data_IF_503165480231
#
_entry.id   IF_503165480231
#
_cell.length_a   1.000
_cell.length_b   1.000
_cell.length_c   1.000
_cell.angle_alpha   90.00
_cell.angle_beta   90.00
_cell.angle_gamma   90.00
#
_symmetry.space_group_name_H-M   'P 1'
#
loop_
_entity.id
_entity.type
_entity.pdbx_description
1 polymer ?
#
# COMPACT_ATOMS: atom_id res chain seq x y z
N UNK A 1 -11.45 5.99 -26.59
CA UNK A 1 -12.44 6.05 -25.91
C UNK A 1 -12.77 5.12 -24.77
N UNK A 2 -12.81 4.04 -25.12
CA UNK A 2 -13.05 3.30 -24.57
C UNK A 2 -11.74 2.11 -23.35
N UNK A 3 -10.83 2.30 -23.78
CA UNK A 3 -9.40 2.13 -23.28
C UNK A 3 -9.12 3.37 -22.41
N UNK A 4 -9.50 4.08 -22.68
CA UNK A 4 -9.68 5.25 -21.51
C UNK A 4 -10.85 4.79 -20.17
N UNK A 5 -11.53 4.65 -20.47
CA UNK A 5 -13.15 4.27 -19.17
C UNK A 5 -12.45 2.99 -18.43
N UNK A 6 -11.69 2.13 -19.31
CA UNK A 6 -11.37 0.57 -18.75
C UNK A 6 -10.24 1.22 -17.86
N UNK A 7 -9.42 1.99 -18.22
CA UNK A 7 -8.22 2.11 -17.49
C UNK A 7 -8.59 2.84 -16.12
N UNK A 8 -9.65 3.94 -16.15
CA UNK A 8 -9.80 4.69 -14.86
C UNK A 8 -10.58 3.98 -14.27
N UNK A 9 -11.96 3.06 -14.66
CA UNK A 9 -12.45 2.42 -14.02
C UNK A 9 -11.47 1.72 -13.22
N UNK A 10 -10.76 1.03 -13.49
CA UNK A 10 -9.73 0.04 -13.15
C UNK A 10 -8.68 0.92 -11.68
N UNK A 11 -8.60 1.54 -11.88
CA UNK A 11 -7.74 3.12 -11.22
C UNK A 11 -8.73 3.10 -9.95
N UNK A 12 -9.96 3.70 -10.12
CA UNK A 12 -10.57 3.81 -9.59
C UNK A 12 -11.15 2.45 -8.59
N UNK A 13 -11.19 1.67 -8.72
CA UNK A 13 -11.66 0.45 -8.07
C UNK A 13 -10.03 0.04 -7.31
N UNK A 14 -9.06 0.04 -7.79
CA UNK A 14 -7.54 -0.17 -7.56
C UNK A 14 -7.48 1.04 -5.97
N UNK A 15 -7.81 1.62 -6.02
CA UNK A 15 -7.74 3.59 -5.13
C UNK A 15 -9.19 3.16 -4.17
N UNK A 16 -10.00 2.91 -4.72
CA UNK A 16 -11.03 1.91 -3.80
C UNK A 16 -10.80 1.03 -2.52
N UNK A 17 -10.18 0.02 -3.37
CA UNK A 17 -9.48 -0.77 -2.32
C UNK A 17 -8.50 -0.95 -1.02
N UNK A 18 -7.57 -0.20 -1.84
CA UNK A 18 -6.54 0.44 -0.76
C UNK A 18 -6.53 1.93 0.17
N UNK A 19 -8.05 2.67 0.31
CA UNK A 19 -8.52 3.26 1.17
C UNK A 19 -9.09 2.36 1.75
N UNK A 20 -10.27 1.42 1.60
CA UNK A 20 -10.89 0.69 2.33
C UNK A 20 -9.98 -0.03 2.90
N UNK A 21 -8.82 -0.89 3.05
CA UNK A 21 -8.34 -1.14 3.46
C UNK A 21 -7.47 -0.34 4.75
N UNK A 22 -6.63 0.85 4.15
CA UNK A 22 -6.17 1.40 4.79
C UNK A 22 -7.08 1.74 5.43
N UNK A 23 -8.22 2.78 5.89
CA UNK A 23 -9.36 2.79 6.79
C UNK A 23 -9.70 2.02 7.56
N UNK A 24 -9.77 0.74 7.27
CA UNK A 24 -9.94 -0.52 7.85
C UNK A 24 -9.08 -0.90 8.87
N UNK A 25 -7.98 -0.64 8.67
CA UNK A 25 -6.72 -0.20 9.89
C UNK A 25 -7.16 0.17 10.83
N UNK A 26 -7.06 1.61 10.65
CA UNK A 26 -7.87 2.70 11.79
C UNK A 26 -8.84 2.35 12.51
N UNK A 27 -9.67 1.49 11.74
CA UNK A 27 -11.08 1.07 12.83
C UNK A 27 -10.91 -0.19 13.23
N UNK A 28 -9.52 -1.19 12.93
CA UNK A 28 -9.88 -2.38 13.75
C UNK A 28 -9.09 -2.17 14.91
N UNK A 29 -7.71 -1.49 14.81
CA UNK A 29 -6.68 -0.88 16.13
C UNK A 29 -7.94 0.11 16.95
N UNK A 30 -8.75 0.88 16.37
CA UNK A 30 -9.57 1.67 17.45
C UNK A 30 -10.55 0.83 18.45
N UNK A 31 -11.35 -0.30 17.23
CA UNK A 31 -11.95 -1.39 17.81
C UNK A 31 -11.86 -1.86 19.10
N UNK A 32 -10.00 -2.76 18.65
CA UNK A 32 -9.30 -3.71 19.62
C UNK A 32 -9.12 -2.52 20.96
N UNK A 33 -9.09 -1.46 20.67
CA UNK A 33 -8.49 -0.65 22.16
C UNK A 33 -9.77 0.05 23.04
N UNK A 34 -10.50 -0.51 21.92
CA UNK A 34 -11.85 -0.24 22.68
C UNK A 34 -12.03 1.39 22.46
N UNK A 35 -11.46 2.16 21.42
CA UNK A 35 -11.91 3.58 21.21
C UNK A 35 -13.17 3.49 20.02
N UNK A 36 -14.23 4.60 20.54
CA UNK A 36 -15.27 4.72 19.58
C UNK A 36 -14.88 5.10 18.43
N UNK A 37 -15.25 4.35 17.68
CA UNK A 37 -15.25 5.29 15.85
C UNK A 37 -16.94 4.95 15.58
N UNK A 38 -16.97 6.72 15.27
CA UNK A 38 -18.26 7.52 14.91
C UNK A 38 -18.69 7.02 13.86
N UNK A 39 -18.07 7.54 12.59
CA UNK A 39 -17.75 6.93 11.22
C UNK A 39 -16.97 6.46 10.19
N UNK A 40 -17.31 5.55 9.78
CA UNK A 40 -16.01 5.07 8.66
C UNK A 40 -16.90 5.40 7.41
N UNK A 41 -16.23 5.48 6.62
CA UNK A 41 -16.80 5.94 5.06
C UNK A 41 -15.70 5.43 4.16
N UNK A 42 -16.42 5.03 3.02
CA UNK A 42 -15.83 4.99 1.77
C UNK A 42 -15.86 6.14 0.83
N UNK A 43 -14.50 6.87 0.47
CA UNK A 43 -14.96 8.31 -0.70
C UNK A 43 -15.31 9.52 0.64
N UNK A 44 -15.15 10.39 0.13
CA UNK A 44 -15.83 11.62 1.04
C UNK A 44 -16.92 12.05 0.49
N UNK A 45 -17.59 12.57 1.30
CA UNK A 45 -19.14 13.25 1.55
C UNK A 45 -19.41 14.83 1.49
N UNK A 46 -18.62 15.15 1.06
CA UNK A 46 -18.79 16.97 1.01
C UNK A 46 -20.18 17.19 0.83
N UNK A 47 -21.15 17.60 1.53
CA UNK A 47 -22.43 18.04 1.10
C UNK A 47 -23.42 16.92 0.68
N UNK A 48 -23.23 15.72 0.94
CA UNK A 48 -24.16 14.65 1.07
C UNK A 48 -23.92 12.97 0.36
N UNK A 49 -23.96 12.23 0.85
CA UNK A 49 -23.38 10.88 1.12
C UNK A 49 -24.48 10.26 -0.18
N UNK A 50 -24.11 9.02 -0.84
CA UNK A 50 -24.90 7.89 -1.69
C UNK A 50 -25.46 7.37 -1.09
N UNK A 51 -24.74 6.56 0.44
CA UNK A 51 -25.46 5.39 1.20
C UNK A 51 -24.82 5.64 2.60
N UNK A 52 -25.78 5.67 3.55
CA UNK A 52 -25.31 5.82 5.35
C UNK A 52 -26.26 4.55 5.94
N UNK A 53 -25.55 3.71 6.80
CA UNK A 53 -26.22 2.58 7.46
C UNK A 53 -25.74 2.57 8.49
N UNK A 54 -26.07 2.53 9.66
CA UNK A 54 -25.77 2.48 11.28
C UNK A 54 -26.88 1.33 11.40
N UNK A 55 -25.74 0.34 12.28
CA UNK A 55 -26.16 -0.79 12.72
C UNK A 55 -27.01 -0.42 14.02
N UNK A 56 -28.27 -1.22 14.34
CA UNK A 56 -28.61 -1.01 16.18
C UNK A 56 -27.98 -1.41 16.88
N UNK A 57 -27.14 -2.03 17.04
CA UNK A 57 -26.11 -2.56 18.11
C UNK A 57 -24.36 -1.75 17.71
N UNK A 58 -24.09 -0.36 17.42
CA UNK A 58 -23.16 -0.40 17.16
C UNK A 58 -23.15 1.32 16.91
N UNK A 59 -22.00 2.00 17.56
CA UNK A 59 -21.71 3.56 17.90
C UNK A 59 -21.51 4.07 16.49
N UNK A 60 -20.43 2.93 15.20
CA UNK A 60 -20.47 3.39 14.01
C UNK A 60 -21.38 3.49 12.85
N UNK A 61 -21.18 4.17 12.36
CA UNK A 61 -22.03 4.70 11.23
C UNK A 61 -21.37 4.84 9.92
N UNK A 62 -21.79 3.41 9.29
CA UNK A 62 -20.90 3.36 7.54
C UNK A 62 -21.66 3.69 6.44
N UNK A 63 -20.97 4.64 5.61
CA UNK A 63 -21.24 5.28 4.17
C UNK A 63 -20.39 5.12 3.52
N UNK A 64 -20.95 5.57 2.53
CA UNK A 64 -20.24 5.77 1.10
C UNK A 64 -20.41 6.96 0.51
N UNK A 65 -19.48 7.77 0.12
CA UNK A 65 -19.61 9.16 -0.05
C UNK A 65 -19.63 9.11 -1.71
N UNK A 66 -19.78 10.19 -2.54
CA UNK A 66 -19.65 10.43 -3.98
C UNK A 66 -18.22 10.68 -4.63
N UNK A 67 -17.27 11.35 -3.69
CA UNK A 67 -16.18 11.70 -4.67
C UNK A 67 -15.18 10.77 -3.73
N UNK A 68 -14.79 10.02 -4.93
CA UNK A 68 -13.75 9.18 -4.83
C UNK A 68 -12.53 9.88 -4.59
N UNK A 69 -11.38 10.75 -3.77
CA UNK A 69 -10.30 10.68 -3.54
C UNK A 69 -9.79 10.86 -2.53
N UNK A 70 -10.37 9.63 -1.47
CA UNK A 70 -10.36 9.16 -0.23
C UNK A 70 -10.96 8.24 0.51
N UNK A 71 -10.90 8.21 1.71
CA UNK A 71 -12.09 8.12 2.88
C UNK A 71 -11.83 8.37 3.91
N UNK A 72 -12.63 8.05 5.06
CA UNK A 72 -12.13 8.54 6.25
C UNK A 72 -13.16 7.85 7.54
N UNK A 73 -12.27 7.72 8.69
CA UNK A 73 -12.54 7.16 10.02
C UNK A 73 -12.46 7.56 10.75
N UNK A 74 -13.59 8.69 11.12
CA UNK A 74 -13.94 9.20 12.62
C UNK A 74 -14.10 8.37 13.76
N UNK A 75 -12.77 8.76 14.30
CA UNK A 75 -12.49 8.22 15.60
C UNK A 75 -12.58 9.29 16.65
N UNK A 76 -13.18 9.16 18.10
CA UNK A 76 -13.69 10.07 18.68
C UNK A 76 -12.61 10.27 19.65
N UNK A 77 -12.40 12.09 19.51
CA UNK A 77 -11.43 12.32 20.42
C UNK A 77 -10.45 12.44 19.64
N UNK A 78 -9.87 12.20 18.37
CA UNK A 78 -8.80 12.13 17.45
C UNK A 78 -8.76 13.51 16.46
N UNK A 79 -8.15 14.22 16.30
CA UNK A 79 -8.28 15.30 14.74
C UNK A 79 -8.10 14.20 13.98
N UNK A 80 -8.95 13.97 13.10
CA UNK A 80 -9.10 13.60 11.57
C UNK A 80 -9.14 14.70 10.75
N UNK A 81 -9.21 14.06 9.15
CA UNK A 81 -9.58 14.93 8.55
C UNK A 81 -10.81 15.73 8.16
N UNK A 82 -11.64 15.33 9.50
CA UNK A 82 -12.76 16.28 9.31
C UNK A 82 -12.44 17.52 10.28
N UNK A 83 -11.43 17.61 10.60
CA UNK A 83 -10.73 19.07 11.13
C UNK A 83 -12.21 19.58 12.42
N UNK A 84 -12.99 18.11 13.45
CA UNK A 84 -13.63 18.32 14.04
C UNK A 84 -12.69 18.69 16.05
N UNK A 85 -12.63 19.67 16.22
CA UNK A 85 -11.94 20.51 17.39
C UNK A 85 -13.08 20.52 18.34
N UNK A 86 -14.23 20.60 18.18
CA UNK A 86 -15.50 21.16 19.19
C UNK A 86 -15.31 19.65 20.26
N UNK A 87 -15.44 18.99 19.91
CA UNK A 87 -14.70 17.49 21.20
C UNK A 87 -13.54 17.53 21.64
N UNK A 88 -12.61 17.85 21.59
CA UNK A 88 -11.58 18.15 22.19
C UNK A 88 -11.73 19.54 23.44
N UNK A 89 -12.79 20.70 23.04
CA UNK A 89 -13.00 21.11 24.39
C UNK A 89 -13.76 20.94 25.40
N UNK A 90 -14.10 19.80 25.38
CA UNK A 90 -15.52 18.73 26.31
C UNK A 90 -14.39 17.86 26.98
N UNK A 91 -14.72 17.18 28.60
CA UNK A 91 -13.92 16.25 29.39
C UNK A 91 -13.75 14.99 28.59
N UNK A 92 -12.34 14.49 28.83
CA UNK A 92 -11.88 13.45 28.01
C UNK A 92 -13.09 12.50 28.66
N UNK A 93 -13.43 11.61 27.83
CA UNK A 93 -13.97 10.27 27.97
C UNK A 93 -13.17 8.88 27.69
N UNK A 94 -13.16 7.99 28.78
CA UNK A 94 -12.79 6.79 28.35
C UNK A 94 -12.77 5.85 26.86
N UNK A 95 -13.54 6.20 26.30
CA UNK A 95 -13.46 5.59 24.60
C UNK A 95 -12.83 6.42 24.13
N UNK A 96 -12.48 7.34 24.34
CA UNK A 96 -12.13 8.39 23.63
C UNK A 96 -10.44 7.89 23.19
N UNK A 97 -9.53 7.86 21.48
CA UNK A 97 -8.43 8.30 21.64
C UNK A 97 -7.32 8.77 22.50
N UNK A 98 -8.12 9.96 22.79
CA UNK A 98 -6.82 11.01 23.93
C UNK A 98 -6.72 10.15 25.21
N UNK A 99 -7.52 9.29 25.60
CA UNK A 99 -7.17 8.16 26.80
C UNK A 99 -6.36 7.18 27.12
N UNK A 100 -6.24 6.74 25.79
CA UNK A 100 -5.61 5.47 25.49
C UNK A 100 -3.47 5.52 25.60
N UNK A 101 -3.26 4.47 26.14
CA UNK A 101 -1.53 5.14 26.72
C UNK A 101 -1.51 4.99 25.14
N UNK A 102 0.03 5.86 25.14
CA UNK A 102 0.97 6.37 23.91
C UNK A 102 1.01 5.36 22.76
N UNK A 103 1.46 4.09 23.08
CA UNK A 103 1.47 3.02 22.22
C UNK A 103 0.13 2.26 21.51
N UNK A 104 -0.67 2.36 22.03
CA UNK A 104 -2.40 2.47 21.89
C UNK A 104 -2.77 3.34 20.55
N UNK A 105 -2.18 4.46 21.01
CA UNK A 105 -2.28 5.64 19.67
C UNK A 105 -1.64 5.67 18.62
N UNK A 106 -0.29 4.81 18.71
CA UNK A 106 0.47 4.83 18.02
C UNK A 106 0.28 3.93 16.81
N UNK A 107 -0.10 2.66 17.60
CA UNK A 107 -1.11 1.84 16.57
C UNK A 107 -1.96 1.71 16.05
N UNK A 108 -3.03 2.66 16.25
CA UNK A 108 -4.44 2.98 15.66
C UNK A 108 -3.35 4.35 14.70
N UNK A 109 -2.94 5.08 15.04
CA UNK A 109 -2.42 5.46 13.97
C UNK A 109 -1.59 5.43 12.79
N UNK A 110 -0.67 4.35 13.13
CA UNK A 110 0.21 3.32 12.01
C UNK A 110 -0.90 2.29 11.76
N UNK A 111 -2.14 2.05 11.88
CA UNK A 111 -2.89 1.22 11.45
C UNK A 111 -2.97 1.08 9.85
N UNK A 112 -3.78 2.21 9.04
CA UNK A 112 -4.29 1.91 7.75
C UNK A 112 -2.57 1.84 6.75
N UNK A 113 -1.30 2.48 7.19
CA UNK A 113 0.15 1.95 6.54
C UNK A 113 0.09 0.78 6.82
N UNK A 114 0.20 0.12 8.07
CA UNK A 114 0.18 -1.13 8.38
C UNK A 114 -0.41 -2.18 7.68
N UNK A 115 -1.91 -1.86 7.39
CA UNK A 115 -2.53 -2.88 6.69
C UNK A 115 -2.51 -2.67 4.94
N UNK A 116 -1.62 -1.44 4.54
CA UNK A 116 -1.43 -1.59 3.18
C UNK A 116 0.02 -2.22 3.01
N UNK A 117 0.79 -2.08 3.77
CA UNK A 117 1.99 -2.59 3.69
C UNK A 117 2.13 -3.95 3.73
N UNK A 118 1.33 -4.70 4.42
CA UNK A 118 1.11 -6.26 4.70
C UNK A 118 0.03 -6.73 2.95
N UNK A 119 -0.83 -5.94 2.83
CA UNK A 119 -1.64 -5.84 1.24
C UNK A 119 -0.34 -6.04 0.38
N UNK A 120 0.59 -5.05 0.36
CA UNK A 120 1.95 -5.47 -0.52
C UNK A 120 2.49 -6.21 -0.75
N UNK A 121 2.75 -6.75 0.71
CA UNK A 121 3.60 -7.79 0.77
C UNK A 121 2.86 -9.07 -0.09
N UNK A 122 1.33 -9.30 0.43
CA UNK A 122 0.92 -10.03 -0.05
C UNK A 122 0.61 -10.42 -1.33
N UNK A 123 0.19 -9.63 -2.29
CA UNK A 123 0.33 -9.26 -3.40
C UNK A 123 1.46 -9.67 -4.10
N UNK A 124 2.86 -9.05 -3.39
CA UNK A 124 3.95 -9.34 -4.20
C UNK A 124 4.23 -11.17 -3.95
N UNK A 125 3.97 -11.62 -3.18
CA UNK A 125 4.28 -13.08 -2.66
C UNK A 125 3.36 -13.77 -3.26
N UNK A 126 1.99 -13.22 -3.62
CA UNK A 126 1.35 -14.18 -4.51
C UNK A 126 1.89 -13.83 -6.29
N UNK A 127 2.06 -13.10 -6.76
CA UNK A 127 2.68 -12.63 -7.77
C UNK A 127 4.06 -13.41 -7.96
N UNK A 128 4.77 -13.62 -7.17
CA UNK A 128 5.99 -14.44 -7.39
C UNK A 128 5.85 -16.11 -6.96
N UNK A 129 4.66 -16.31 -6.49
CA UNK A 129 4.11 -17.85 -6.18
C UNK A 129 3.94 -18.62 -7.52
N UNK A 130 2.80 -17.80 -8.22
CA UNK A 130 2.32 -17.92 -9.61
C UNK A 130 2.83 -18.11 -10.91
N UNK A 131 3.42 -16.46 -10.35
CA UNK A 131 4.45 -16.38 -12.13
C UNK A 131 5.97 -16.50 -11.90
N UNK A 132 6.87 -16.87 -10.81
CA UNK A 132 7.88 -16.95 -10.22
C UNK A 132 8.52 -15.67 -10.44
N UNK A 133 10.33 -15.94 -10.97
CA UNK A 133 11.16 -14.30 -11.21
C UNK A 133 11.46 -14.73 -12.52
N UNK A 134 10.87 -13.84 -13.09
CA UNK A 134 11.38 -13.08 -14.98
C UNK A 134 13.18 -13.40 -15.22
N UNK A 135 13.60 -14.04 -15.55
CA UNK A 135 15.07 -14.25 -15.82
C UNK A 135 15.19 -14.22 -17.95
N UNK A 136 16.26 -13.50 -18.04
CA UNK A 136 16.87 -14.05 -19.17
C UNK A 136 17.71 -14.96 -19.57
N UNK A 137 17.46 -15.74 -20.28
CA UNK A 137 18.48 -17.13 -20.23
C UNK A 137 19.74 -16.59 -21.25
N UNK A 138 21.10 -16.73 -21.27
CA UNK A 138 22.00 -16.54 -21.80
C UNK A 138 21.99 -16.35 -23.30
N UNK A 139 21.01 -17.49 -23.56
CA UNK A 139 21.59 -17.97 -25.25
C UNK A 139 20.41 -17.29 -25.54
N UNK A 140 19.22 -16.56 -25.28
CA UNK A 140 18.34 -15.73 -26.08
C UNK A 140 18.88 -14.11 -25.74
N UNK A 141 20.21 -13.95 -25.33
CA UNK A 141 20.39 -12.32 -25.55
C UNK A 141 21.86 -12.12 -26.79
N UNK A 142 20.81 -11.92 -27.78
CA UNK A 142 21.37 -11.69 -29.00
C UNK A 142 21.84 -10.26 -29.75
N UNK A 143 21.56 -9.49 -28.42
CA UNK A 143 22.14 -7.77 -28.76
C UNK A 143 23.19 -7.58 -27.81
N UNK A 144 23.55 -7.99 -27.07
CA UNK A 144 24.92 -8.41 -25.56
C UNK A 144 23.85 -7.30 -24.88
N UNK A 145 25.26 -6.48 -24.05
CA UNK A 145 24.69 -5.34 -22.78
C UNK A 145 25.27 -4.38 -23.01
N UNK A 146 24.44 -2.84 -22.35
CA UNK A 146 25.15 -1.90 -22.68
C UNK A 146 26.01 -1.64 -21.65
N UNK A 147 27.47 -1.03 -21.36
CA UNK A 147 27.93 -0.77 -20.29
C UNK A 147 27.81 0.56 -19.88
N UNK A 148 28.25 0.73 -18.61
CA UNK A 148 28.77 2.08 -17.68
C UNK A 148 29.88 2.20 -18.11
N UNK A 149 30.77 3.85 -17.93
CA UNK A 149 31.79 4.40 -18.21
C UNK A 149 32.66 3.16 -17.27
N UNK A 150 32.64 3.02 -15.66
CA UNK A 150 33.44 2.22 -15.38
C UNK A 150 33.84 0.93 -16.22
N UNK A 151 32.87 0.27 -16.43
CA UNK A 151 32.97 -1.31 -17.05
C UNK A 151 33.72 -1.29 -18.34
N UNK A 152 33.60 -0.35 -19.29
CA UNK A 152 34.18 -0.11 -20.07
C UNK A 152 36.07 0.29 -19.96
N UNK A 153 36.07 1.15 -18.88
CA UNK A 153 37.40 1.03 -18.68
C UNK A 153 38.48 0.23 -18.33
N UNK A 154 37.69 -1.15 -17.59
CA UNK A 154 37.81 -2.19 -18.00
C UNK A 154 38.16 -3.08 -19.01
N UNK A 155 37.63 -2.31 -20.24
CA UNK A 155 37.88 -3.16 -21.64
C UNK A 155 36.19 -3.61 -22.32
N UNK A 156 35.29 -3.75 -21.40
CA UNK A 156 34.01 -3.99 -21.70
C UNK A 156 33.54 -3.25 -22.93
N UNK A 157 32.85 -3.37 -23.99
CA UNK A 157 32.34 -3.04 -24.71
C UNK A 157 30.47 -3.18 -25.10
N UNK A 158 30.00 -1.93 -25.58
CA UNK A 158 28.98 -2.16 -25.86
C UNK A 158 28.33 -3.67 -26.60
N UNK A 159 27.31 -3.88 -26.94
CA UNK A 159 27.21 -5.49 -27.23
C UNK A 159 27.73 -6.63 -27.08
N UNK A 160 29.06 -6.46 -25.89
CA UNK A 160 29.65 -7.72 -25.48
C UNK A 160 28.37 -8.45 -24.63
N UNK A 161 28.51 -9.85 -24.40
CA UNK A 161 27.65 -11.13 -24.19
C UNK A 161 28.96 -12.04 -22.80
N UNK A 162 28.20 -11.23 -21.72
CA UNK A 162 28.95 -12.36 -20.38
C UNK A 162 28.60 -13.84 -20.44
N UNK A 163 29.11 -14.74 -20.98
CA UNK A 163 29.49 -15.89 -21.11
C UNK A 163 29.90 -16.72 -19.79
N UNK A 164 30.35 -15.94 -19.20
CA UNK A 164 31.04 -16.96 -17.40
C UNK A 164 32.49 -16.40 -17.09
N UNK A 165 32.47 -17.02 -15.98
CA UNK A 165 33.83 -16.44 -14.52
C UNK A 165 34.82 -17.88 -15.08
N UNK A 166 35.98 -17.48 -14.57
CA UNK A 166 35.99 -19.02 -13.93
C UNK A 166 36.17 -20.15 -13.43
N UNK A 167 34.49 -19.09 -12.47
CA UNK A 167 33.92 -20.74 -11.86
C UNK A 167 32.68 -20.97 -12.82
N UNK A 168 32.35 -20.34 -13.90
CA UNK A 168 31.30 -21.37 -14.79
C UNK A 168 30.95 -20.45 -15.48
N UNK A 169 29.94 -21.36 -16.71
CA UNK A 169 28.94 -20.39 -17.63
C UNK A 169 28.15 -19.63 -16.91
N UNK A 170 27.46 -18.80 -17.30
CA UNK A 170 26.22 -18.04 -17.20
C UNK A 170 24.85 -18.84 -17.80
N UNK A 171 24.22 -19.02 -16.90
CA UNK A 171 23.06 -19.86 -17.67
C UNK A 171 21.92 -19.15 -17.89
N UNK A 172 21.61 -18.15 -16.61
CA UNK A 172 20.77 -16.74 -17.12
C UNK A 172 21.79 -15.25 -16.12
N UNK A 173 20.43 -14.03 -16.57
CA UNK A 173 21.15 -13.09 -16.22
C UNK A 173 19.99 -12.63 -15.43
N UNK A 174 21.01 -12.91 -13.93
CA UNK A 174 19.99 -12.61 -12.93
C UNK A 174 20.97 -12.42 -11.22
N UNK A 175 20.77 -12.16 -10.31
CA UNK A 175 21.14 -11.78 -9.08
C UNK A 175 22.42 -12.55 -8.56
N UNK A 176 22.50 -13.73 -9.10
CA UNK A 176 23.38 -14.47 -8.83
C UNK A 176 24.56 -14.05 -9.81
N UNK A 177 24.59 -13.94 -11.15
CA UNK A 177 25.37 -13.21 -11.78
C UNK A 177 25.97 -12.18 -11.27
N UNK A 178 25.29 -11.25 -10.89
CA UNK A 178 25.69 -9.94 -10.17
C UNK A 178 26.57 -10.11 -9.13
N UNK A 179 26.15 -10.93 -8.35
CA UNK A 179 26.98 -11.39 -7.12
C UNK A 179 28.71 -12.18 -7.72
N UNK A 180 28.58 -13.16 -8.59
CA UNK A 180 29.90 -14.02 -9.09
C UNK A 180 30.26 -13.02 -10.13
N UNK A 181 30.42 -11.63 -10.22
CA UNK A 181 30.57 -10.17 -10.82
C UNK A 181 31.35 -9.47 -9.93
N UNK A 182 31.17 -9.84 -8.80
CA UNK A 182 31.51 -8.74 -7.75
C UNK A 182 32.02 -9.70 -6.83
N UNK A 183 32.80 -10.62 -6.94
CA UNK A 183 33.66 -11.25 -5.62
C UNK A 183 35.31 -11.81 -6.47
#
# INVERSE_FOLDING_TARGET
>A
MEVFLIKALQLMLSLSILVLLHEGGHFFFSKLFGVRVEKFYLFFDPWFHLFEFKPKNSDTTYGLGWLPLGGYCKISGMIDESFDTEQLKQPMQPYEFRSKPAWQRMLIMIGGVLVNFLLALFIYSMILFHWGDDYVATKHMTQGMKFNTEAKALGFQDHDILVGTDKGEFKTYDGDMYRDLST
#
